data_IF_663103179013
#
_entry.id   IF_663103179013
#
_cell.length_a   1.000
_cell.length_b   1.000
_cell.length_c   1.000
_cell.angle_alpha   90.00
_cell.angle_beta   90.00
_cell.angle_gamma   90.00
#
_symmetry.space_group_name_H-M   'P 1'
#
loop_
_entity.id
_entity.type
_entity.pdbx_description
1 polymer ?
#
# COMPACT_ATOMS: atom_id res chain seq x y z
N UNK A 1 1.10 6.07 5.77
CA UNK A 1 1.94 5.59 4.49
C UNK A 1 2.05 4.15 5.07
N UNK A 2 1.92 3.20 4.60
CA UNK A 2 2.59 1.78 5.59
C UNK A 2 3.65 1.55 5.01
N UNK A 3 4.63 1.22 5.57
CA UNK A 3 6.03 1.09 5.39
C UNK A 3 5.81 -0.81 4.64
N UNK A 4 6.06 -0.54 3.36
CA UNK A 4 6.38 -2.28 3.19
C UNK A 4 7.84 -3.16 4.07
N UNK A 5 8.44 -1.94 3.96
CA UNK A 5 10.07 -2.72 4.82
C UNK A 5 9.47 -4.04 5.78
N UNK A 6 10.78 -4.91 5.61
CA UNK A 6 10.04 -6.36 6.40
C UNK A 6 8.83 -6.94 6.50
N UNK A 7 7.87 -6.69 5.40
CA UNK A 7 6.46 -7.46 5.42
C UNK A 7 7.00 -8.25 3.93
N UNK A 8 6.26 -9.27 4.48
CA UNK A 8 5.67 -9.97 3.17
C UNK A 8 3.88 -10.04 2.88
N UNK A 9 3.34 -9.81 1.49
CA UNK A 9 2.25 -9.02 1.25
C UNK A 9 1.29 -10.28 0.51
N UNK A 10 0.47 -10.69 1.03
CA UNK A 10 -0.27 -11.74 0.19
C UNK A 10 -1.30 -11.25 -0.79
N UNK A 11 -0.86 -11.64 -2.08
CA UNK A 11 -1.53 -10.95 -3.11
C UNK A 11 -2.95 -12.32 -3.65
N UNK A 12 -3.71 -11.80 -3.59
CA UNK A 12 -5.20 -12.73 -4.15
C UNK A 12 -5.60 -12.33 -5.57
N UNK A 13 -5.10 -11.32 -6.18
CA UNK A 13 -5.67 -10.95 -7.76
C UNK A 13 -4.36 -10.46 -8.63
N UNK A 14 -4.91 -10.34 -9.84
CA UNK A 14 -3.98 -9.81 -10.30
C UNK A 14 -3.72 -8.35 -10.53
N UNK A 15 -4.75 -7.42 -10.03
CA UNK A 15 -5.10 -6.15 -9.89
C UNK A 15 -5.08 -5.87 -8.68
N UNK A 16 -4.77 -6.94 -7.34
CA UNK A 16 -3.70 -6.12 -6.25
C UNK A 16 -2.31 -6.48 -6.61
N UNK A 17 -1.97 -7.18 -7.30
CA UNK A 17 -0.83 -7.13 -7.40
C UNK A 17 -0.03 -6.39 -8.60
N UNK A 18 -0.70 -6.04 -9.41
CA UNK A 18 -0.72 -4.20 -10.28
C UNK A 18 -0.08 -3.48 -9.01
N UNK A 19 -1.17 -3.20 -8.16
CA UNK A 19 -1.52 -2.00 -7.12
C UNK A 19 -0.44 -2.14 -6.16
N UNK A 20 0.01 -3.29 -5.62
CA UNK A 20 1.15 -3.46 -4.73
C UNK A 20 2.35 -2.39 -5.45
N UNK A 21 2.74 -3.16 -6.82
CA UNK A 21 3.75 -2.60 -7.27
C UNK A 21 3.93 -1.44 -7.69
N UNK A 22 2.62 -0.65 -7.68
CA UNK A 22 2.55 0.82 -8.02
C UNK A 22 2.86 0.99 -6.22
N UNK A 23 2.75 0.83 -5.25
CA UNK A 23 3.16 1.11 -3.83
C UNK A 23 4.70 0.96 -3.40
N UNK A 24 4.94 0.01 -3.97
CA UNK A 24 6.21 -0.27 -3.91
C UNK A 24 7.32 0.42 -4.81
N UNK A 25 6.70 1.15 -6.01
CA UNK A 25 7.70 1.71 -6.41
C UNK A 25 7.55 3.37 -6.02
N UNK A 26 6.73 3.16 -6.08
CA UNK A 26 6.36 4.98 -5.12
C UNK A 26 7.27 4.78 -4.10
N UNK A 27 7.30 3.93 -3.22
CA UNK A 27 8.61 3.41 -1.67
C UNK A 27 10.26 3.68 -2.03
N UNK A 28 10.60 3.58 -3.48
CA UNK A 28 11.70 3.27 -3.50
C UNK A 28 11.91 1.59 -4.35
N UNK A 29 11.16 0.98 -4.37
CA UNK A 29 11.47 -0.49 -3.99
C UNK A 29 11.86 -0.68 -5.68
N UNK A 30 12.88 -2.17 -5.99
CA UNK A 30 12.90 -2.47 -7.10
C UNK A 30 12.85 -4.21 -6.92
N UNK A 31 13.01 -4.77 -8.05
CA UNK A 31 12.88 -6.25 -8.10
C UNK A 31 14.25 -6.37 -7.66
N UNK A 32 14.36 -7.53 -6.77
CA UNK A 32 15.53 -8.33 -6.78
C UNK A 32 16.22 -8.54 -8.09
N UNK A 33 18.13 -8.16 -8.12
CA UNK A 33 18.42 -7.95 -8.94
C UNK A 33 18.42 -6.48 -9.57
N UNK A 34 17.92 -5.35 -9.45
CA UNK A 34 17.70 -3.98 -9.78
C UNK A 34 16.67 -3.71 -11.07
N UNK A 35 15.90 -4.47 -11.14
CA UNK A 35 14.74 -3.89 -12.36
C UNK A 35 13.98 -3.51 -11.58
N UNK A 36 13.56 -2.28 -12.58
CA UNK A 36 11.83 -1.48 -11.39
C UNK A 36 11.34 -2.46 -11.49
N UNK A 37 10.07 -1.87 -10.24
CA UNK A 37 9.50 -2.35 -9.79
C UNK A 37 7.78 -2.49 -10.83
N UNK A 38 7.94 -2.91 -12.12
CA UNK A 38 7.20 -3.24 -12.69
C UNK A 38 6.41 -4.68 -12.99
N UNK A 39 4.88 -4.79 -12.95
CA UNK A 39 4.56 -6.24 -12.89
C UNK A 39 5.12 -7.07 -13.72
N UNK A 40 5.09 -8.47 -13.40
CA UNK A 40 5.35 -9.40 -14.58
C UNK A 40 4.07 -9.34 -15.64
N UNK A 41 4.77 -9.98 -17.03
CA UNK A 41 3.19 -10.02 -17.91
C UNK A 41 2.11 -10.72 -17.11
N UNK A 42 1.14 -11.17 -17.70
CA UNK A 42 -0.63 -11.46 -16.85
C UNK A 42 0.00 -13.32 -16.64
N UNK A 43 0.61 -13.73 -17.63
CA UNK A 43 0.63 -14.93 -18.07
C UNK A 43 1.78 -15.57 -16.98
N UNK A 44 2.74 -14.66 -16.59
CA UNK A 44 3.77 -15.35 -15.88
C UNK A 44 3.80 -15.12 -14.23
N UNK A 45 2.30 -14.37 -14.16
CA UNK A 45 1.86 -14.41 -12.61
C UNK A 45 1.16 -15.41 -11.60
N UNK A 46 1.61 -16.07 -11.23
CA UNK A 46 1.32 -16.62 -10.14
C UNK A 46 0.57 -16.63 -9.12
N UNK A 47 -1.03 -16.66 -8.67
CA UNK A 47 -1.69 -16.20 -7.90
C UNK A 47 -2.27 -17.19 -7.26
N UNK A 48 -2.49 -17.47 -5.94
CA UNK A 48 -1.93 -16.35 -4.69
C UNK A 48 -0.60 -16.26 -4.52
N UNK A 49 -0.14 -15.12 -4.48
CA UNK A 49 1.86 -15.19 -4.78
C UNK A 49 1.81 -14.17 -3.46
N UNK A 50 3.28 -14.40 -2.76
CA UNK A 50 3.14 -13.28 -1.13
C UNK A 50 5.23 -13.11 -2.14
N UNK A 51 4.61 -11.45 -2.08
CA UNK A 51 5.67 -10.24 -2.27
C UNK A 51 6.25 -10.09 -0.98
N UNK A 52 7.81 -10.31 -1.04
CA UNK A 52 8.61 -10.24 0.35
C UNK A 52 9.46 -8.76 0.19
N UNK A 53 9.77 -8.13 0.67
CA UNK A 53 9.69 -6.21 0.55
C UNK A 53 11.25 -6.28 1.81
N UNK A 54 12.59 -6.11 1.66
CA UNK A 54 13.45 -6.27 2.39
C UNK A 54 13.44 -4.69 2.56
N UNK A 55 14.40 -4.78 3.38
CA UNK A 55 14.91 -3.45 4.26
C UNK A 55 15.89 -2.58 3.22
N UNK A 56 16.08 -3.18 2.63
CA UNK A 56 17.31 -2.85 1.24
C UNK A 56 16.28 -2.27 -0.03
N UNK A 57 15.18 -2.28 0.47
CA UNK A 57 14.46 -1.79 -0.72
C UNK A 57 14.29 -2.72 -2.22
N UNK A 58 14.59 -4.36 -1.30
CA UNK A 58 14.36 -5.11 -2.90
C UNK A 58 13.11 -5.51 -2.78
N UNK A 59 12.57 -6.18 -3.47
CA UNK A 59 11.48 -7.06 -3.01
C UNK A 59 11.65 -8.56 -4.35
N UNK A 60 11.21 -9.76 -3.51
CA UNK A 60 10.92 -10.73 -4.56
C UNK A 60 9.61 -11.10 -4.22
N UNK A 61 9.16 -12.52 -5.29
CA UNK A 61 7.92 -13.01 -5.51
C UNK A 61 8.04 -14.32 -5.39
N UNK A 62 6.91 -15.09 -4.83
CA UNK A 62 6.93 -16.45 -4.31
C UNK A 62 7.94 -16.77 -3.38
N UNK A 63 7.55 -15.92 -2.72
CA UNK A 63 8.35 -16.12 -1.24
C UNK A 63 7.67 -16.63 0.01
N UNK A 64 8.55 -17.13 1.23
CA UNK A 64 7.66 -17.76 1.91
C UNK A 64 7.43 -16.83 3.54
N UNK A 65 6.73 -16.56 4.23
CA UNK A 65 7.01 -16.24 5.54
C UNK A 65 8.22 -16.33 5.84
N UNK A 66 8.79 -15.63 6.85
CA UNK A 66 9.72 -15.66 7.54
C UNK A 66 10.13 -14.76 8.63
N UNK A 67 10.94 -15.49 9.77
CA UNK A 67 10.70 -14.64 11.24
C UNK A 67 11.75 -13.16 10.88
N UNK A 68 10.81 -12.04 11.27
CA UNK A 68 11.04 -10.71 11.88
C UNK A 68 10.15 -10.22 10.15
N UNK A 69 9.53 -10.81 9.78
CA UNK A 69 8.62 -10.36 8.43
C UNK A 69 6.97 -10.33 8.93
N UNK A 70 6.54 -9.65 8.67
CA UNK A 70 4.73 -9.42 8.98
C UNK A 70 4.31 -9.70 7.96
N UNK A 71 3.35 -10.34 8.19
CA UNK A 71 2.52 -11.47 6.81
C UNK A 71 1.27 -10.12 6.70
N UNK A 72 1.11 -9.32 5.66
CA UNK A 72 0.00 -8.44 5.31
C UNK A 72 -1.21 -8.46 4.60
N UNK A 73 -2.15 -8.13 4.03
CA UNK A 73 -3.09 -8.68 2.88
C UNK A 73 -2.92 -7.29 2.18
N UNK A 74 -2.93 -7.50 0.98
CA UNK A 74 -3.14 -6.43 -0.09
C UNK A 74 -3.63 -5.93 -0.34
N UNK A 75 -5.00 -5.99 0.05
CA UNK A 75 -6.06 -5.30 -0.01
C UNK A 75 -5.99 -4.24 1.23
N UNK A 76 -5.54 -4.85 2.48
CA UNK A 76 -5.46 -3.94 3.48
C UNK A 76 -4.03 -2.46 3.14
N UNK A 77 -3.14 -2.98 2.54
CA UNK A 77 -1.92 -1.81 2.10
C UNK A 77 -3.24 -0.84 0.86
N UNK A 78 -3.75 -1.66 0.46
CA UNK A 78 -4.38 -0.59 -1.13
C UNK A 78 -5.48 0.28 -0.09
N UNK A 79 -6.42 0.22 0.46
CA UNK A 79 -7.09 0.40 1.85
C UNK A 79 -6.56 1.39 2.22
N UNK A 80 -5.69 1.38 2.78
CA UNK A 80 -5.04 2.53 3.74
C UNK A 80 -4.50 3.71 2.62
N UNK A 81 -3.69 3.28 1.82
CA UNK A 81 -3.22 4.11 0.68
C UNK A 81 -4.18 5.56 0.17
N UNK A 82 -5.67 4.66 -0.24
CA UNK A 82 -6.87 5.27 -0.56
C UNK A 82 -7.37 5.74 0.42
N UNK A 83 -7.84 5.48 1.36
CA UNK A 83 -7.81 6.57 2.55
C UNK A 83 -7.43 8.01 2.68
N UNK A 84 -5.98 7.24 2.88
CA UNK A 84 -4.63 8.50 2.60
C UNK A 84 -5.23 9.72 1.64
N UNK A 85 -4.80 8.83 0.69
CA UNK A 85 -5.30 10.01 -0.64
C UNK A 85 -7.19 10.68 -0.76
N UNK A 86 -7.95 10.40 -0.02
CA UNK A 86 -9.22 10.44 0.19
C UNK A 86 -9.02 11.75 0.95
N UNK A 87 -8.55 12.05 2.49
CA UNK A 87 -8.43 13.17 2.96
C UNK A 87 -7.22 14.11 2.55
N UNK A 88 -6.61 13.27 1.74
CA UNK A 88 -5.21 14.65 1.20
C UNK A 88 -6.52 15.59 0.21
N UNK A 89 -7.71 14.91 -0.44
CA UNK A 89 -8.46 15.85 -1.70
C UNK A 89 -9.24 16.36 -0.84
N UNK A 90 -9.57 16.24 0.43
CA UNK A 90 -10.58 16.73 0.84
C UNK A 90 -9.72 17.72 1.90
N UNK A 91 -8.69 17.98 2.26
CA UNK A 91 -7.90 18.71 2.87
C UNK A 91 -7.87 19.93 1.79
N UNK A 92 -7.34 19.46 0.36
CA UNK A 92 -7.31 20.74 -0.57
C UNK A 92 -8.59 21.25 -1.46
N UNK A 93 -9.89 20.59 -1.34
CA UNK A 93 -10.66 21.08 -1.44
C UNK A 93 -11.29 21.62 -0.14
N UNK A 94 -11.21 21.71 1.01
CA UNK A 94 -11.36 22.51 2.33
C UNK A 94 -10.74 23.76 1.92
N UNK A 95 -9.24 23.83 1.69
CA UNK A 95 -8.09 25.15 1.45
C UNK A 95 -8.40 26.42 0.20
N UNK A 96 -9.41 25.61 -0.79
CA UNK A 96 -10.21 25.89 -2.25
C UNK A 96 -10.96 26.72 -1.88
N UNK A 97 -12.12 26.37 -0.94
CA UNK A 97 -13.44 26.54 -0.41
C UNK A 97 -13.67 25.77 0.62
N UNK A 98 -13.54 26.91 1.73
CA UNK A 98 -13.96 26.36 3.11
C UNK A 98 -15.25 26.40 3.50
N UNK A 99 -15.66 25.46 3.25
CA UNK A 99 -17.49 24.98 3.81
C UNK A 99 -17.26 24.39 5.13
N UNK A 100 -18.70 24.82 5.80
CA UNK A 100 -18.93 23.78 7.02
C UNK A 100 -19.29 22.36 6.85
N UNK A 101 -19.82 21.74 5.73
CA UNK A 101 -19.80 20.99 4.85
C UNK A 101 -18.70 19.93 4.74
N UNK A 102 -17.86 20.50 4.06
CA UNK A 102 -16.32 20.13 4.26
C UNK A 102 -15.66 20.00 5.22
N UNK A 103 -15.81 20.82 6.20
CA UNK A 103 -14.98 20.95 7.91
C UNK A 103 -16.06 19.46 8.49
N UNK A 104 -17.02 19.21 8.34
CA UNK A 104 -17.49 17.79 9.14
C UNK A 104 -17.00 16.55 8.34
N UNK A 105 -17.10 16.66 6.81
CA UNK A 105 -16.18 15.50 5.96
C UNK A 105 -15.34 15.35 6.45
N UNK A 106 -14.29 16.32 6.51
CA UNK A 106 -12.68 16.03 7.04
C UNK A 106 -12.18 15.74 8.42
N UNK A 107 -13.13 16.21 8.95
CA UNK A 107 -13.30 15.94 10.80
C UNK A 107 -13.70 13.95 10.58
N UNK A 108 -14.58 13.37 9.75
CA UNK A 108 -15.30 12.09 9.54
C UNK A 108 -13.69 11.70 8.97
N UNK A 109 -12.89 12.18 7.72
CA UNK A 109 -11.59 11.64 7.32
C UNK A 109 -10.54 11.42 8.18
N UNK A 110 -10.70 12.52 8.85
CA UNK A 110 -8.74 12.05 9.45
C UNK A 110 -9.44 11.50 10.95
N UNK A 111 -10.60 11.30 11.47
CA UNK A 111 -10.80 10.16 11.98
C UNK A 111 -10.61 8.88 11.95
N UNK A 112 -11.35 8.58 10.89
CA UNK A 112 -10.53 7.10 10.09
C UNK A 112 -9.29 7.01 9.52
N UNK A 113 -8.52 7.96 9.37
CA UNK A 113 -7.64 7.78 9.22
C UNK A 113 -6.90 7.36 10.59
N UNK A 114 -7.00 8.22 11.06
CA UNK A 114 -6.58 7.90 12.94
C UNK A 114 -6.48 6.47 13.19
N UNK A 115 -7.69 5.78 13.14
CA UNK A 115 -8.38 4.90 13.68
C UNK A 115 -7.75 3.73 13.00
N UNK A 116 -7.72 4.03 11.40
CA UNK A 116 -6.41 3.17 10.53
C UNK A 116 -5.21 3.00 11.10
N UNK A 117 -4.51 4.03 11.40
CA UNK A 117 -3.22 4.54 12.36
C UNK A 117 -3.17 3.24 13.21
N UNK A 118 -4.06 3.73 14.12
CA UNK A 118 -3.63 2.91 15.28
C UNK A 118 -4.12 1.12 15.12
N UNK A 119 -4.72 0.88 14.06
CA UNK A 119 -4.93 -0.62 13.63
C UNK A 119 -3.65 -1.16 13.53
N UNK A 120 -2.79 -0.30 12.56
CA UNK A 120 -1.83 -0.69 11.89
C UNK A 120 -0.36 -0.93 12.70
N UNK A 121 -0.19 0.04 14.02
CA UNK A 121 0.85 -0.20 15.35
C UNK A 121 0.58 -1.04 16.36
#
# INVERSE_FOLDING_TARGET
MIDLANKCVLIRTHEEYENILKVAKRQGYRWYGGKEAYPYPFEEQQIPDILKFYSNKELTRNASLAPGYELVEASDVIEYEKKIKDAINLVRAFAKNPDRTLIDSLIKSLKLLADTIESQM
#
